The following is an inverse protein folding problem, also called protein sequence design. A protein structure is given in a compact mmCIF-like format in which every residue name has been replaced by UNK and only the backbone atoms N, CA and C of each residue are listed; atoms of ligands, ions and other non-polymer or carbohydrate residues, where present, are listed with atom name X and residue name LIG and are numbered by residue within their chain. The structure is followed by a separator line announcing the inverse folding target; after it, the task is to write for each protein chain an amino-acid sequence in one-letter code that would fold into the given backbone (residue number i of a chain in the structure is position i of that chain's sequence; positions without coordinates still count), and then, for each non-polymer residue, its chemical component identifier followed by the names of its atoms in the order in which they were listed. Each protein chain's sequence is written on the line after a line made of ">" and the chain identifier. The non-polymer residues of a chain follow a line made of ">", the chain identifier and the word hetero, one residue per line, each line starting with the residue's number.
data_IF_850328052872
#
_entry.id   IF_850328052872
#
_cell.length_a   1.000
_cell.length_b   1.000
_cell.length_c   1.000
_cell.angle_alpha   90.00
_cell.angle_beta   90.00
_cell.angle_gamma   90.00
#
_symmetry.space_group_name_H-M   'P 1'
#
loop_
_entity.id
_entity.type
_entity.pdbx_description
1 polymer ?
#
# COMPACT_ATOMS: atom_id res chain seq x y z
N UNK A 1 -2.06 12.26 -0.06
CA UNK A 1 -2.41 10.91 0.02
C UNK A 1 -1.32 10.24 -0.49
N UNK A 2 -0.69 10.83 -1.77
CA UNK A 2 0.27 10.67 -2.72
C UNK A 2 1.36 9.47 -2.12
N UNK A 3 1.98 9.57 -0.47
CA UNK A 3 2.76 8.75 -0.33
C UNK A 3 2.73 7.57 -0.49
N UNK A 4 1.38 7.09 0.27
CA UNK A 4 0.82 5.64 0.14
C UNK A 4 0.23 4.67 -0.91
N UNK A 5 -0.07 5.80 -2.44
CA UNK A 5 0.07 5.13 -3.53
C UNK A 5 1.57 4.92 -3.96
N UNK A 6 2.74 5.63 -3.99
CA UNK A 6 3.53 4.64 -4.27
C UNK A 6 4.08 3.41 -3.91
N UNK A 7 3.66 2.51 -3.22
CA UNK A 7 4.02 1.60 -2.01
C UNK A 7 2.68 0.83 -2.74
N UNK A 8 2.00 0.80 -4.26
CA UNK A 8 1.06 0.08 -4.33
C UNK A 8 2.07 -0.47 -5.84
N UNK A 9 1.67 -1.67 -6.52
CA UNK A 9 1.89 -2.05 -7.94
C UNK A 9 1.13 -1.70 -8.73
N UNK A 10 1.31 -0.97 -9.86
CA UNK A 10 0.43 -0.49 -10.79
C UNK A 10 -0.66 -1.37 -11.04
N UNK A 11 -1.37 -2.01 -11.16
CA UNK A 11 -2.37 -2.94 -10.61
C UNK A 11 -3.37 -2.77 -9.58
N UNK A 12 -2.54 -1.87 -8.70
CA UNK A 12 -3.33 -1.19 -7.42
C UNK A 12 -2.89 -1.91 -5.99
N UNK A 13 -2.19 -3.16 -6.37
CA UNK A 13 -1.94 -4.35 -5.12
C UNK A 13 -0.52 -3.76 -4.26
N UNK A 14 -0.85 -4.17 -2.67
CA UNK A 14 0.99 -3.87 -2.29
C UNK A 14 2.15 -4.53 -2.11
N UNK A 15 2.41 -3.71 -2.52
CA UNK A 15 4.05 -4.49 -2.97
C UNK A 15 4.70 -5.11 -1.94
N UNK A 16 5.77 -6.17 -1.98
CA UNK A 16 6.18 -7.13 -0.86
C UNK A 16 7.51 -5.80 -0.31
N UNK A 17 7.84 -6.45 0.70
CA UNK A 17 8.40 -5.34 1.95
C UNK A 17 9.95 -5.85 1.03
N UNK A 18 10.21 -6.72 0.73
CA UNK A 18 11.74 -7.18 -0.25
C UNK A 18 11.41 -6.14 -1.65
N UNK A 19 10.87 -5.57 -2.31
CA UNK A 19 10.45 -4.35 -2.99
C UNK A 19 11.02 -3.31 -2.64
N UNK A 20 10.42 -2.61 -1.28
CA UNK A 20 10.46 -1.80 -0.69
C UNK A 20 11.82 -1.48 0.28
N UNK A 21 12.61 -2.05 0.42
CA UNK A 21 13.38 -2.24 1.42
C UNK A 21 12.98 -1.81 2.45
N UNK A 22 11.63 -2.47 3.45
CA UNK A 22 11.51 -2.08 4.51
C UNK A 22 11.12 -3.02 5.49
N UNK A 23 11.50 -2.95 7.01
CA UNK A 23 11.48 -3.40 7.48
C UNK A 23 9.91 -4.26 7.91
N UNK A 24 10.03 -5.69 8.22
CA UNK A 24 8.92 -6.61 8.57
C UNK A 24 7.96 -5.60 9.27
N UNK A 25 8.50 -5.02 10.50
CA UNK A 25 7.31 -4.30 11.65
C UNK A 25 6.77 -2.79 10.80
N UNK A 26 7.67 -2.13 9.76
CA UNK A 26 7.31 -1.28 8.92
C UNK A 26 5.78 -1.45 7.82
N UNK A 27 6.31 -2.63 7.17
CA UNK A 27 5.56 -3.28 6.53
C UNK A 27 4.39 -3.54 6.90
N UNK A 28 3.78 -3.98 8.39
CA UNK A 28 2.93 -4.46 8.65
C UNK A 28 2.22 -3.11 9.29
N UNK A 29 2.64 -2.06 9.45
CA UNK A 29 2.14 -0.87 9.79
C UNK A 29 1.87 -0.58 8.31
N UNK A 30 2.39 -0.22 7.38
CA UNK A 30 1.84 0.25 6.06
C UNK A 30 0.69 -0.29 5.89
N UNK A 31 0.34 -1.67 5.53
CA UNK A 31 -0.04 -2.68 5.31
C UNK A 31 -1.38 -2.20 5.84
N UNK A 32 -1.84 -2.20 7.27
CA UNK A 32 -2.94 -1.74 8.01
C UNK A 32 -3.33 -0.40 7.75
N UNK A 33 -1.80 1.21 7.23
CA UNK A 33 -2.54 2.20 6.39
C UNK A 33 -3.30 1.85 5.22
N UNK A 34 -2.42 1.23 3.90
CA UNK A 34 -3.12 1.07 3.15
C UNK A 34 -4.80 0.22 2.84
N UNK A 35 -5.37 -0.21 3.54
CA UNK A 35 -6.35 -0.87 4.13
C UNK A 35 -7.26 0.00 4.35
N UNK A 36 -6.79 0.76 5.40
CA UNK A 36 -7.98 2.12 5.83
C UNK A 36 -7.97 2.62 4.87
N UNK A 37 -7.35 3.16 4.23
CA UNK A 37 -7.09 4.25 2.96
C UNK A 37 -7.96 3.72 2.28
N UNK A 38 -7.93 2.42 1.18
CA UNK A 38 -9.39 1.50 0.54
C UNK A 38 -10.58 2.00 0.88
N UNK A 39 -10.40 1.46 2.16
CA UNK A 39 -11.74 1.35 2.68
C UNK A 39 -12.84 2.79 3.47
N UNK A 40 -11.71 3.86 2.79
CA UNK A 40 -12.37 5.33 2.73
C UNK A 40 -12.34 5.82 1.56
N UNK A 41 -12.37 4.95 0.31
CA UNK A 41 -11.87 5.24 -0.77
C UNK A 41 -10.93 6.16 -1.06
N UNK A 42 -9.98 6.63 -0.58
CA UNK A 42 -8.50 7.18 -1.07
C UNK A 42 -7.77 6.44 -1.68
N UNK A 43 -7.64 5.00 -1.79
CA UNK A 43 -7.09 4.10 -2.95
C UNK A 43 -8.06 2.87 -3.25
N UNK A 44 -7.89 2.64 -4.55
CA UNK A 44 -8.48 1.81 -5.59
C UNK A 44 -7.67 0.36 -4.90
N UNK A 45 -8.68 -1.13 -4.95
CA UNK A 45 -8.66 -2.13 -4.61
C UNK A 45 -7.93 -2.54 -5.64
N UNK A 46 -8.32 -2.30 -7.21
CA UNK A 46 -7.62 -2.23 -8.10
C UNK A 46 -7.63 -1.61 -9.12
N UNK A 47 -6.57 -1.40 -10.04
CA UNK A 47 -6.54 -0.30 -11.02
C UNK A 47 -6.39 -1.06 -12.65
N UNK A 48 -7.01 -0.56 -13.09
CA UNK A 48 -7.60 -1.29 -14.63
C UNK A 48 -6.15 -0.84 -15.74
#
# INVERSE_FOLDING_TARGET
>A
VKLLGRILSERGKIVQSRITAVSNKKQRALSRAIKRARYLGLIPYVVK
#
